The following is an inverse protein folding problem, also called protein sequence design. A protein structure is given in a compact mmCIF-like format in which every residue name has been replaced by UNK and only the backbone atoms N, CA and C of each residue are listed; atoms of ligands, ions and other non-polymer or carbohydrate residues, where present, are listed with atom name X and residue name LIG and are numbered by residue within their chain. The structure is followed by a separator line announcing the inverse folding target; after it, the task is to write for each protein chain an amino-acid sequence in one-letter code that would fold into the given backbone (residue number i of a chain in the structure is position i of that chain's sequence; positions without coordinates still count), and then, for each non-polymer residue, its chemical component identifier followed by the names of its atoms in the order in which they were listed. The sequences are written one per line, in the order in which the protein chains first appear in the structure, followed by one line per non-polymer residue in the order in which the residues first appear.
data_IF_874457063747
#
_entry.id   IF_874457063747
#
_cell.length_a   1.000
_cell.length_b   1.000
_cell.length_c   1.000
_cell.angle_alpha   90.00
_cell.angle_beta   90.00
_cell.angle_gamma   90.00
#
_symmetry.space_group_name_H-M   'P 1'
#
loop_
_entity.id
_entity.type
_entity.pdbx_description
1 polymer ?
#
# COMPACT_ATOMS: atom_id res chain seq x y z
N UNK A 1 31.81 11.74 7.36
CA UNK A 1 30.27 11.90 6.99
C UNK A 1 29.09 12.11 7.68
N UNK A 2 28.57 12.97 7.53
CA UNK A 2 27.25 13.19 8.15
C UNK A 2 25.94 12.64 7.96
N UNK A 3 25.91 11.86 8.74
CA UNK A 3 24.40 10.93 8.91
C UNK A 3 23.47 11.85 8.26
N UNK A 4 22.36 11.75 6.90
CA UNK A 4 21.43 12.67 6.76
C UNK A 4 20.51 12.64 7.77
N UNK A 5 20.56 13.68 8.33
CA UNK A 5 19.08 13.85 9.28
C UNK A 5 17.69 13.58 8.52
N UNK A 6 17.43 12.24 9.40
CA UNK A 6 16.21 11.86 9.09
C UNK A 6 15.60 12.50 10.15
N UNK A 7 14.62 13.23 9.94
CA UNK A 7 13.48 13.84 9.96
C UNK A 7 12.57 13.01 11.29
N UNK A 8 12.09 12.59 12.33
CA UNK A 8 12.20 11.32 12.73
C UNK A 8 10.48 11.94 13.13
N UNK A 9 9.87 11.83 12.39
CA UNK A 9 8.11 11.68 12.60
C UNK A 9 7.81 10.19 13.18
N UNK A 10 7.14 10.37 14.36
CA UNK A 10 6.61 8.90 15.30
C UNK A 10 5.21 9.39 15.42
N UNK A 11 4.96 8.07 15.24
CA UNK A 11 3.18 7.86 15.53
C UNK A 11 2.98 6.94 16.57
N UNK A 12 2.07 7.27 17.42
CA UNK A 12 1.63 6.97 18.34
C UNK A 12 0.02 7.19 18.61
N UNK A 13 -1.01 6.06 19.46
CA UNK A 13 -2.33 6.16 19.56
C UNK A 13 -2.75 6.57 20.67
N UNK A 14 -3.75 7.16 20.59
CA UNK A 14 -4.87 7.95 22.05
C UNK A 14 -5.95 7.69 21.11
N UNK A 15 -7.02 8.07 22.54
CA UNK A 15 -8.37 8.18 22.92
C UNK A 15 -8.77 9.19 21.58
N UNK A 16 -8.10 9.88 21.04
CA UNK A 16 -8.72 10.69 20.04
C UNK A 16 -8.17 11.06 18.72
N UNK A 17 -7.26 10.03 18.38
CA UNK A 17 -6.60 9.75 17.36
C UNK A 17 -5.27 9.29 17.24
N UNK A 18 -4.64 9.59 16.22
CA UNK A 18 -3.23 9.03 16.63
C UNK A 18 -2.57 10.81 16.35
N UNK A 19 -1.49 10.15 17.26
CA UNK A 19 -0.46 11.19 18.01
C UNK A 19 0.79 11.42 16.84
N UNK A 20 0.84 12.80 16.55
CA UNK A 20 1.86 12.74 15.84
C UNK A 20 3.27 13.58 16.54
N UNK A 21 3.78 13.25 16.66
CA UNK A 21 5.33 13.44 17.55
C UNK A 21 6.33 14.03 16.00
N UNK A 22 6.84 15.04 15.85
CA UNK A 22 7.26 16.19 15.17
C UNK A 22 8.68 16.65 15.77
N UNK A 23 9.58 16.61 15.83
CA UNK A 23 10.89 16.89 15.79
C UNK A 23 11.21 18.43 17.06
N UNK A 24 9.94 19.17 16.33
CA UNK A 24 9.84 20.65 16.65
C UNK A 24 9.09 20.73 18.40
N UNK A 25 8.97 19.49 18.81
CA UNK A 25 8.44 18.76 19.86
C UNK A 25 6.74 19.03 20.13
N UNK A 26 6.36 19.64 18.72
CA UNK A 26 4.74 19.73 18.25
C UNK A 26 4.49 18.38 18.41
N UNK A 27 2.85 18.40 19.63
CA UNK A 27 2.43 17.26 19.35
C UNK A 27 1.06 17.59 18.57
N UNK A 28 0.29 16.87 17.64
CA UNK A 28 -0.56 17.22 17.28
C UNK A 28 -1.51 15.97 16.90
N UNK A 29 -3.24 15.74 17.24
CA UNK A 29 -3.93 14.58 17.28
C UNK A 29 -4.49 14.97 16.10
N UNK A 30 -4.23 13.79 15.21
CA UNK A 30 -5.32 13.07 13.69
C UNK A 30 -6.16 12.62 13.92
N UNK A 31 -7.37 12.45 13.63
CA UNK A 31 -8.70 11.44 13.60
C UNK A 31 -7.94 10.41 13.31
N UNK A 32 -8.51 9.18 13.52
CA UNK A 32 -8.22 7.78 12.70
C UNK A 32 -8.55 7.61 11.85
N UNK A 33 -10.02 8.79 11.38
CA UNK A 33 -10.64 8.70 9.83
C UNK A 33 -9.44 9.49 9.18
N UNK A 34 -9.14 10.87 9.41
CA UNK A 34 -8.53 11.12 8.70
C UNK A 34 -7.30 10.62 8.25
N UNK A 35 -6.08 10.24 9.01
CA UNK A 35 -5.01 9.12 9.60
C UNK A 35 -5.32 7.91 8.26
N UNK A 36 -6.16 7.40 8.14
CA UNK A 36 -6.57 6.59 7.44
C UNK A 36 -6.46 6.88 5.60
N UNK A 37 -7.47 8.29 5.73
CA UNK A 37 -7.46 8.84 4.45
C UNK A 37 -6.15 9.51 3.95
N UNK A 38 -5.15 9.88 4.94
CA UNK A 38 -3.88 10.31 4.32
C UNK A 38 -3.11 9.02 3.72
N UNK A 39 -3.24 7.77 4.15
CA UNK A 39 -2.92 6.53 3.74
C UNK A 39 -3.24 6.32 2.38
N UNK A 40 -4.88 6.21 1.96
CA UNK A 40 -5.19 6.05 0.83
C UNK A 40 -4.95 6.95 -0.23
N UNK A 41 -4.79 8.68 0.14
CA UNK A 41 -4.49 9.26 -0.18
C UNK A 41 -2.81 9.50 -1.39
N UNK A 42 -2.25 8.87 -0.64
CA UNK A 42 -1.03 8.25 -0.87
C UNK A 42 0.47 9.25 -0.35
N UNK A 43 -0.09 9.59 0.92
CA UNK A 43 0.81 10.94 1.45
C UNK A 43 1.81 10.25 1.77
N UNK A 44 2.09 9.18 2.26
CA UNK A 44 2.91 7.99 2.39
C UNK A 44 3.54 7.75 1.77
N UNK A 45 3.02 7.15 0.02
CA UNK A 45 3.92 6.57 -0.52
C UNK A 45 5.52 6.78 -1.13
N UNK A 46 5.97 7.43 -1.01
CA UNK A 46 7.67 8.35 -0.82
C UNK A 46 8.13 7.67 0.37
N UNK A 47 7.71 7.60 1.43
CA UNK A 47 7.72 6.91 2.54
C UNK A 47 7.24 6.02 3.18
N UNK A 48 7.41 4.68 2.54
CA UNK A 48 6.84 3.69 3.14
C UNK A 48 6.96 2.90 4.69
N UNK A 49 8.25 3.63 5.07
CA UNK A 49 8.12 2.71 6.32
C UNK A 49 7.17 3.57 7.18
N UNK A 50 7.77 4.85 7.36
CA UNK A 50 6.83 6.24 7.74
C UNK A 50 4.91 5.49 8.12
N UNK A 51 4.33 5.28 6.61
CA UNK A 51 2.83 5.02 6.48
C UNK A 51 2.72 3.37 7.14
N UNK A 52 3.37 2.69 7.06
CA UNK A 52 3.85 0.97 7.55
C UNK A 52 3.32 2.17 9.57
N UNK A 53 4.13 2.34 10.09
CA UNK A 53 3.97 3.37 11.41
C UNK A 53 2.77 3.79 11.67
N UNK A 54 2.07 4.46 10.50
CA UNK A 54 0.84 5.43 10.97
C UNK A 54 -0.02 3.54 10.62
N UNK A 55 0.05 3.05 9.96
CA UNK A 55 -0.97 1.69 9.99
C UNK A 55 -0.68 1.09 11.45
N UNK A 56 0.23 0.52 11.80
CA UNK A 56 0.61 0.04 13.70
C UNK A 56 -0.36 0.67 14.60
N UNK A 57 -0.29 2.17 14.17
CA UNK A 57 -0.37 3.30 15.37
C UNK A 57 -2.30 3.09 15.11
N UNK A 58 -3.03 3.21 13.59
CA UNK A 58 -4.29 3.05 13.54
C UNK A 58 -4.90 1.81 14.12
N UNK A 59 -3.83 0.89 13.95
CA UNK A 59 -4.36 -1.24 14.21
C UNK A 59 -4.01 -1.02 16.36
N UNK A 60 -3.56 -0.28 16.68
CA UNK A 60 -3.08 -0.24 18.28
C UNK A 60 -4.24 0.61 18.87
N UNK A 61 -4.98 1.59 18.01
CA UNK A 61 -6.25 2.42 18.78
C UNK A 61 -7.45 1.60 18.76
N UNK A 62 -7.56 0.88 16.96
CA UNK A 62 -8.12 -0.47 17.07
C UNK A 62 -8.27 -1.45 17.95
N UNK A 63 -7.32 -1.79 18.65
CA UNK A 63 -7.04 -3.16 19.44
C UNK A 63 -7.13 -2.63 20.72
N UNK A 64 -7.27 -1.23 21.15
CA UNK A 64 -7.71 -1.08 22.44
C UNK A 64 -9.19 0.18 22.31
N UNK A 65 -9.44 -0.39 21.44
CA UNK A 65 -11.32 0.37 21.52
C UNK A 65 -11.57 1.77 21.47
N UNK A 66 -10.25 2.64 20.62
CA UNK A 66 -10.56 3.78 20.28
C UNK A 66 -10.98 4.33 19.72
N UNK A 67 -10.73 3.34 18.30
CA UNK A 67 -11.50 3.31 16.86
C UNK A 67 -12.17 2.04 16.65
N UNK A 68 -13.04 2.16 15.92
CA UNK A 68 -13.60 1.12 15.07
C UNK A 68 -14.16 1.20 13.59
N UNK A 69 -13.48 0.13 12.77
CA UNK A 69 -13.32 0.82 11.22
C UNK A 69 -14.45 0.57 11.46
N UNK A 70 -14.95 1.22 9.93
CA UNK A 70 -16.13 0.00 9.12
C UNK A 70 -15.35 -0.64 7.79
N UNK A 71 -16.34 -1.47 7.41
CA UNK A 71 -15.52 -2.06 6.53
C UNK A 71 -15.06 -1.73 5.53
N UNK A 72 -15.92 -0.28 4.79
CA UNK A 72 -15.13 0.36 3.75
C UNK A 72 -13.65 1.02 4.43
N UNK A 73 -13.60 1.02 5.44
CA UNK A 73 -12.30 2.14 6.40
C UNK A 73 -11.11 0.77 6.38
N UNK A 74 -11.79 -0.69 6.77
CA UNK A 74 -11.30 -1.93 6.98
C UNK A 74 -9.81 -2.24 5.60
N UNK A 75 -11.26 -1.96 4.55
CA UNK A 75 -10.57 -2.29 3.21
C UNK A 75 -9.55 -1.25 2.83
N UNK A 76 -9.79 -0.32 2.72
CA UNK A 76 -8.59 0.95 2.48
C UNK A 76 -7.64 0.64 3.17
N UNK A 77 -7.55 0.47 4.45
CA UNK A 77 -6.24 -0.29 5.62
C UNK A 77 -5.66 -0.91 4.95
N UNK A 78 -6.03 -2.31 4.88
CA UNK A 78 -5.58 -3.49 4.06
C UNK A 78 -5.25 -3.38 2.29
N UNK A 79 -5.87 -3.01 2.13
CA UNK A 79 -5.34 -2.17 0.33
C UNK A 79 -3.60 -1.59 0.63
N UNK A 80 -4.42 -0.57 1.15
CA UNK A 80 -2.66 0.48 1.51
C UNK A 80 -1.58 -0.53 1.80
N UNK A 81 -2.22 -1.09 2.69
CA UNK A 81 -0.62 -2.29 3.74
C UNK A 81 -0.15 -3.28 2.78
N UNK A 82 -1.30 -4.05 1.61
CA UNK A 82 -0.87 -4.97 0.98
C UNK A 82 0.16 -4.28 -0.64
N UNK A 83 -0.44 -3.35 -0.78
CA UNK A 83 0.38 -2.36 -1.90
C UNK A 83 1.45 -2.49 -1.63
N UNK A 84 1.66 -1.22 -0.21
CA UNK A 84 2.92 -0.85 0.20
C UNK A 84 3.72 -2.48 0.51
N UNK A 85 3.52 -3.19 0.88
CA UNK A 85 4.70 -4.65 1.15
C UNK A 85 4.78 -5.18 -0.08
N UNK A 86 3.86 -5.65 -0.84
CA UNK A 86 4.43 -5.60 -2.30
C UNK A 86 5.09 -4.57 -3.14
N UNK A 87 4.92 -3.29 -3.24
CA UNK A 87 6.12 -2.62 -3.23
C UNK A 87 7.83 -2.58 -3.05
N UNK A 88 7.49 -2.37 -1.81
CA UNK A 88 8.41 -2.74 -0.52
C UNK A 88 9.53 -4.01 -0.65
N UNK A 89 8.88 -4.84 -0.90
CA UNK A 89 9.39 -6.05 -1.47
C UNK A 89 9.72 -6.30 -3.17
N UNK A 90 9.08 -5.47 -3.66
CA UNK A 90 9.91 -5.36 -5.31
C UNK A 90 11.16 -4.41 -5.24
N UNK A 91 11.23 -3.57 -4.39
CA UNK A 91 11.96 -2.49 -4.12
C UNK A 91 13.26 -3.44 -3.21
N UNK A 92 13.04 -4.05 -2.39
CA UNK A 92 13.92 -4.91 -1.82
C UNK A 92 14.71 -5.86 -2.63
N UNK A 93 13.61 -6.63 -3.34
CA UNK A 93 14.25 -7.60 -4.54
C UNK A 93 14.91 -7.24 -5.72
N UNK A 94 14.68 -6.71 -6.29
CA UNK A 94 14.23 -6.35 -7.88
C UNK A 94 15.16 -4.73 -7.76
N UNK A 95 15.24 -3.95 -7.04
CA UNK A 95 15.90 -2.51 -7.30
C UNK A 95 14.72 -1.56 -7.84
N UNK A 96 15.15 -0.34 -7.92
CA UNK A 96 14.13 0.82 -8.38
C UNK A 96 14.66 1.46 -9.38
N UNK A 97 14.08 2.54 -10.45
CA UNK A 97 13.78 2.80 -11.63
C UNK A 97 13.63 4.43 -11.29
N UNK A 98 14.15 5.49 -11.76
CA UNK A 98 13.81 6.52 -11.58
C UNK A 98 13.02 7.09 -12.88
N UNK A 99 12.02 7.45 -12.93
CA UNK A 99 11.12 7.65 -13.93
C UNK A 99 10.39 9.08 -14.07
N UNK A 100 10.83 10.11 -15.33
CA UNK A 100 10.36 11.41 -15.32
C UNK A 100 8.81 11.37 -15.29
N UNK A 101 8.59 12.63 -14.22
CA UNK A 101 7.10 12.68 -14.09
C UNK A 101 6.50 13.82 -14.61
N UNK A 102 5.19 13.98 -14.60
CA UNK A 102 4.46 15.36 -15.54
C UNK A 102 4.86 16.75 -14.53
N UNK A 103 5.80 16.42 -13.51
CA UNK A 103 6.29 17.93 -13.01
C UNK A 103 7.43 18.49 -13.39
N UNK A 104 8.14 17.59 -14.35
CA UNK A 104 9.20 18.03 -14.72
C UNK A 104 10.60 17.67 -13.92
N UNK A 105 10.81 16.78 -12.44
CA UNK A 105 11.50 15.96 -11.63
C UNK A 105 11.29 14.12 -12.58
N UNK A 106 11.72 13.51 -11.15
CA UNK A 106 11.53 11.98 -11.62
C UNK A 106 10.36 11.60 -10.09
N UNK A 107 10.00 10.48 -9.93
CA UNK A 107 9.71 9.40 -9.01
C UNK A 107 9.91 8.12 -9.13
N UNK A 108 10.50 7.76 -7.84
CA UNK A 108 11.37 6.23 -7.85
C UNK A 108 10.08 5.48 -7.94
N UNK A 109 10.21 4.68 -8.60
CA UNK A 109 9.70 3.39 -9.01
C UNK A 109 9.93 2.12 -8.55
N UNK A 110 9.14 1.15 -8.12
CA UNK A 110 10.12 -0.35 -7.90
C UNK A 110 10.02 -1.20 -9.45
N UNK A 111 10.98 -1.81 -9.18
CA UNK A 111 10.66 -2.93 -10.29
C UNK A 111 10.24 -4.58 -10.32
N UNK A 112 8.93 -4.71 -10.93
CA UNK A 112 8.82 -6.29 -10.89
C UNK A 112 9.17 -6.92 -12.17
N UNK A 113 9.15 -8.34 -11.92
CA UNK A 113 9.94 -8.99 -12.84
C UNK A 113 9.53 -10.25 -13.18
N UNK A 114 9.02 -10.68 -14.15
CA UNK A 114 8.23 -12.14 -14.23
C UNK A 114 9.39 -13.32 -14.55
N UNK A 115 10.90 -13.23 -14.63
CA UNK A 115 11.70 -13.74 -15.69
C UNK A 115 11.78 -13.78 -16.90
N UNK A 116 10.85 -13.28 -17.51
CA UNK A 116 11.01 -12.76 -19.21
C UNK A 116 11.08 -11.06 -19.30
N UNK A 117 10.26 -10.60 -18.75
CA UNK A 117 9.67 -8.80 -18.43
C UNK A 117 9.72 -7.98 -17.59
N UNK A 118 9.86 -6.78 -17.61
CA UNK A 118 9.81 -6.30 -16.45
C UNK A 118 9.07 -4.66 -16.42
N UNK A 119 8.50 -4.90 -15.45
CA UNK A 119 7.58 -3.27 -15.39
C UNK A 119 8.05 -2.37 -13.94
N UNK A 120 7.47 -1.19 -14.61
CA UNK A 120 7.73 -0.31 -12.84
C UNK A 120 6.50 -0.11 -12.36
N UNK A 121 6.58 -0.43 -11.47
CA UNK A 121 5.13 -0.57 -10.22
C UNK A 121 5.12 0.65 -9.29
N UNK A 122 4.28 1.14 -8.79
CA UNK A 122 4.24 2.19 -8.13
C UNK A 122 2.57 1.85 -7.10
N UNK A 123 2.95 1.92 -5.64
CA UNK A 123 1.91 2.28 -4.79
C UNK A 123 0.38 2.40 -5.25
N UNK A 124 0.35 3.76 -5.61
CA UNK A 124 -0.89 3.80 -6.34
C UNK A 124 -1.28 3.18 -7.40
N UNK A 125 -0.63 3.09 -8.32
CA UNK A 125 -1.43 1.65 -9.17
C UNK A 125 -1.76 0.09 -8.94
N UNK A 126 -0.65 0.20 -7.86
CA UNK A 126 -1.10 -1.04 -7.07
C UNK A 126 -2.29 -1.20 -6.40
N UNK A 127 -2.63 0.29 -5.65
CA UNK A 127 -3.97 0.26 -4.98
C UNK A 127 -5.20 0.00 -6.09
N UNK A 128 -4.66 0.68 -7.01
CA UNK A 128 -6.27 1.08 -8.40
C UNK A 128 -6.04 -0.79 -8.75
N UNK A 129 -5.14 -1.81 -8.98
CA UNK A 129 -5.24 -2.89 -9.23
C UNK A 129 -5.82 -3.84 -8.12
N UNK A 130 -5.72 -3.76 -7.31
CA UNK A 130 -6.21 -4.18 -6.06
C UNK A 130 -7.68 -4.13 -5.84
N UNK A 131 -8.07 -2.56 -6.20
CA UNK A 131 -9.56 -2.01 -5.91
C UNK A 131 -10.41 -2.77 -7.11
N UNK A 132 -9.83 -2.86 -8.32
CA UNK A 132 -10.13 -3.30 -9.43
C UNK A 132 -10.64 -4.60 -9.63
N UNK A 133 -9.62 -5.95 -9.32
CA UNK A 133 -9.56 -6.68 -9.27
C UNK A 133 -9.55 -7.44 -8.36
N UNK A 134 -9.73 -7.02 -7.08
CA UNK A 134 -9.48 -7.92 -5.90
C UNK A 134 -11.08 -7.61 -5.02
N UNK A 135 -11.54 -6.31 -4.84
CA UNK A 135 -12.26 -5.94 -4.35
C UNK A 135 -13.30 -5.79 -5.39
N UNK A 136 -13.37 -5.40 -6.70
CA UNK A 136 -14.16 -5.12 -7.35
C UNK A 136 -14.74 -6.66 -7.56
N UNK A 137 -14.35 -7.70 -7.96
CA UNK A 137 -14.66 -9.06 -8.27
C UNK A 137 -15.40 -9.57 -6.89
N UNK A 138 -15.30 -9.39 -5.47
CA UNK A 138 -15.69 -9.56 -4.64
C UNK A 138 -16.91 -8.33 -4.09
N UNK A 139 -17.12 -7.61 -4.42
CA UNK A 139 -18.19 -6.51 -4.62
C UNK A 139 -19.02 -7.15 -5.62
N UNK A 140 -18.96 -7.43 -6.80
CA UNK A 140 -20.10 -7.92 -7.93
C UNK A 140 -20.61 -9.29 -7.36
N UNK A 141 -19.59 -10.45 -6.73
CA UNK A 141 -20.30 -12.01 -6.11
C UNK A 141 -20.84 -11.63 -5.24
N UNK A 142 -20.79 -11.06 -4.01
CA UNK A 142 -20.97 -10.53 -2.42
C UNK A 142 -22.06 -9.88 -1.92
N UNK A 143 -22.30 -8.81 -3.17
CA UNK A 143 -22.74 -7.43 -2.80
C UNK A 143 -21.50 -6.36 -1.88
N UNK A 144 -22.16 -5.22 -1.00
CA UNK A 144 -21.05 -4.60 -0.60
C UNK A 144 -20.38 -4.69 0.88
N UNK A 145 -21.57 -5.73 1.65
CA UNK A 145 -20.91 -5.67 3.19
C UNK A 145 -20.33 -7.59 2.71
N UNK A 146 -20.51 -8.26 2.63
CA UNK A 146 -19.84 -9.14 2.06
C UNK A 146 -18.87 -9.40 1.50
N UNK A 147 -18.85 -8.61 0.14
CA UNK A 147 -17.73 -8.06 -0.09
C UNK A 147 -16.38 -7.74 -0.04
N UNK A 148 -17.15 -7.05 1.38
CA UNK A 148 -15.82 -5.98 1.69
C UNK A 148 -15.65 -6.50 2.78
N UNK A 149 -16.27 -7.95 3.81
CA UNK A 149 -15.80 -8.43 4.39
C UNK A 149 -14.82 -9.74 3.79
N UNK A 150 -14.73 -10.25 2.61
CA UNK A 150 -14.11 -11.20 1.46
C UNK A 150 -13.15 -10.56 1.40
N UNK A 151 -12.89 -8.79 0.97
CA UNK A 151 -11.48 -8.60 0.19
C UNK A 151 -10.89 -8.38 1.41
N UNK A 152 -11.59 -7.64 2.71
CA UNK A 152 -10.39 -8.20 4.08
C UNK A 152 -9.88 -9.52 4.31
N UNK A 153 -10.41 -10.24 4.12
CA UNK A 153 -9.51 -11.68 4.56
C UNK A 153 -8.59 -11.77 3.60
N UNK A 154 -9.22 -11.56 2.00
CA UNK A 154 -8.04 -11.98 1.18
C UNK A 154 -6.38 -10.66 1.70
N UNK A 155 -6.67 -9.84 1.77
CA UNK A 155 -5.63 -9.19 2.04
C UNK A 155 -4.92 -9.55 3.57
N UNK A 156 -5.94 -9.64 4.34
CA UNK A 156 -5.17 -10.53 5.62
C UNK A 156 -4.51 -11.67 5.27
N UNK A 157 -5.11 -12.65 4.19
CA UNK A 157 -4.27 -13.71 3.61
C UNK A 157 -2.76 -13.42 2.99
N UNK A 158 -2.87 -12.23 2.60
CA UNK A 158 -1.39 -11.79 1.69
C UNK A 158 -0.30 -10.86 2.12
N UNK A 159 -0.55 -10.99 3.44
CA UNK A 159 -0.09 -10.23 4.87
C UNK A 159 0.62 -11.55 5.26
N UNK A 160 1.88 -11.19 5.74
CA UNK A 160 3.19 -12.35 6.31
C UNK A 160 2.64 -11.48 7.81
N UNK A 161 1.78 -11.73 8.84
CA UNK A 161 1.84 -11.23 9.87
C UNK A 161 3.24 -11.03 10.83
N UNK A 162 3.99 -12.40 10.64
CA UNK A 162 5.31 -12.55 11.52
C UNK A 162 6.64 -12.86 10.01
N UNK A 163 7.02 -11.13 9.71
CA UNK A 163 7.88 -11.34 9.23
C UNK A 163 9.58 -11.29 9.39
N UNK A 164 9.85 -12.73 8.78
CA UNK A 164 11.54 -13.04 9.14
C UNK A 164 12.22 -11.91 8.29
N UNK A 165 12.69 -10.84 8.30
CA UNK A 165 13.81 -10.16 7.48
C UNK A 165 12.94 -10.08 5.96
N UNK A 166 12.27 -8.76 6.12
CA UNK A 166 11.82 -8.68 4.63
C UNK A 166 10.79 -9.05 3.58
N UNK A 167 10.56 -9.95 4.75
CA UNK A 167 9.05 -11.06 3.66
C UNK A 167 7.50 -10.65 4.34
N UNK A 168 7.11 -9.72 3.82
CA UNK A 168 6.31 -8.72 3.99
C UNK A 168 5.46 -9.52 3.63
N UNK A 169 4.99 -9.99 2.26
CA UNK A 169 3.87 -10.67 2.00
C UNK A 169 4.22 -12.04 2.47
N UNK A 170 2.98 -12.70 2.35
CA UNK A 170 2.53 -13.97 2.58
C UNK A 170 3.21 -15.52 1.45
N UNK A 171 3.09 -16.14 1.41
CA UNK A 171 3.54 -16.91 -0.21
C UNK A 171 2.39 -16.44 -1.16
N UNK A 172 1.17 -16.81 -0.80
CA UNK A 172 -0.05 -16.66 -1.07
C UNK A 172 -0.32 -15.04 -1.55
N UNK A 173 0.32 -14.04 -1.21
CA UNK A 173 0.39 -12.68 -1.46
C UNK A 173 1.27 -12.53 -2.64
N UNK A 174 2.54 -12.95 -2.48
CA UNK A 174 3.37 -13.21 -3.26
C UNK A 174 2.65 -13.77 -5.01
N UNK A 175 2.09 -14.69 -4.62
CA UNK A 175 1.32 -16.14 -5.61
C UNK A 175 0.51 -14.88 -6.51
N UNK A 176 -0.29 -14.43 -5.98
CA UNK A 176 -1.83 -13.61 -6.39
C UNK A 176 -1.37 -12.27 -7.15
N UNK A 177 -0.50 -11.50 -6.17
CA UNK A 177 -0.11 -10.58 -7.39
C UNK A 177 0.95 -10.56 -8.33
N UNK A 178 1.80 -11.60 -8.20
CA UNK A 178 2.82 -11.85 -9.80
C UNK A 178 1.37 -12.58 -10.81
N UNK A 179 0.61 -13.33 -10.16
CA UNK A 179 -0.47 -13.14 -11.48
C UNK A 179 -1.35 -12.24 -12.18
N UNK A 180 -0.96 -10.95 -11.12
CA UNK A 180 -2.44 -9.80 -11.75
C UNK A 180 -1.38 -9.21 -12.29
N UNK A 181 0.14 -8.94 -11.98
CA UNK A 181 1.31 -8.64 -12.77
C UNK A 181 1.79 -9.40 -14.36
N UNK A 182 1.69 -10.57 -14.01
CA UNK A 182 1.76 -11.38 -15.31
C UNK A 182 1.07 -11.30 -16.13
N UNK A 183 -0.53 -11.78 -15.97
CA UNK A 183 -1.69 -11.17 -16.90
C UNK A 183 -1.74 -9.72 -17.49
N UNK A 184 -0.64 -8.73 -16.62
CA UNK A 184 -1.04 -7.22 -16.62
C UNK A 184 0.18 -7.43 -18.40
N UNK A 185 1.14 -8.13 -17.84
CA UNK A 185 2.30 -8.24 -19.20
C UNK A 185 1.92 -8.77 -20.19
N UNK A 186 1.07 -9.84 -20.26
CA UNK A 186 0.79 -10.70 -21.39
C UNK A 186 -0.05 -9.64 -22.06
N UNK A 187 -1.39 -8.90 -21.46
CA UNK A 187 -2.10 -7.98 -21.96
C UNK A 187 -1.64 -6.80 -22.75
N UNK A 188 -0.27 -6.27 -22.48
CA UNK A 188 0.07 -5.15 -22.72
C UNK A 188 1.44 -5.89 -24.22
N UNK A 189 1.40 -7.18 -24.28
CA UNK A 189 2.04 -7.92 -25.20
C UNK A 189 1.89 -8.09 -26.47
N UNK A 190 0.33 -8.72 -25.80
CA UNK A 190 -0.73 -8.68 -26.62
C UNK A 190 -1.10 -7.62 -27.72
N UNK A 191 -1.31 -6.05 -27.04
CA UNK A 191 -1.52 -5.11 -27.57
C UNK A 191 -2.87 -4.70 -27.56
N UNK A 192 -3.02 -5.43 -26.38
CA UNK A 192 -5.09 -5.17 -25.69
C UNK A 192 -5.25 -3.68 -25.29
N UNK A 193 -4.30 -2.92 -25.00
CA UNK A 193 -3.73 -1.49 -24.95
C UNK A 193 -3.94 -0.51 -26.15
N UNK A 194 -3.67 -1.09 -26.90
CA UNK A 194 -3.39 0.15 -28.29
C UNK A 194 -2.54 1.36 -27.99
N UNK A 195 -3.28 2.52 -28.51
CA UNK A 195 -2.25 4.03 -27.96
C UNK A 195 -2.53 4.18 -26.92
N UNK A 196 -3.26 3.72 -25.45
CA UNK A 196 -3.61 3.99 -24.54
C UNK A 196 -2.52 4.65 -23.77
N UNK A 197 -2.98 6.05 -23.02
CA UNK A 197 -1.96 6.65 -22.61
C UNK A 197 -1.19 5.81 -21.11
N UNK A 198 -0.40 6.05 -20.84
CA UNK A 198 0.52 5.40 -19.62
C UNK A 198 0.60 6.64 -18.76
N UNK A 199 -0.59 6.61 -17.10
CA UNK A 199 -0.57 6.98 -16.33
C UNK A 199 0.83 7.17 -15.66
N UNK A 200 1.33 8.06 -15.71
CA UNK A 200 2.86 7.71 -14.31
C UNK A 200 1.72 8.47 -13.11
#
# INVERSE_FOLDING_TARGET
MKKPHHTETVFDYGKYGVIVLTEAANTEIIDYVEALKSLDAGQYDRDLLLGFDLVLAILHGWKAGFYKPTSEQSVMLWRWTVSASFIREQMDRNGTREVDNDEGGTDTAAIYLNGASAITVYPSSERLMLAAHVEGIAFEQFGREAGADMAIRMYMDFINMQPESGNWLSEKGREGLSMLHDDLIKSVEAGEFGDIPIIH
#
